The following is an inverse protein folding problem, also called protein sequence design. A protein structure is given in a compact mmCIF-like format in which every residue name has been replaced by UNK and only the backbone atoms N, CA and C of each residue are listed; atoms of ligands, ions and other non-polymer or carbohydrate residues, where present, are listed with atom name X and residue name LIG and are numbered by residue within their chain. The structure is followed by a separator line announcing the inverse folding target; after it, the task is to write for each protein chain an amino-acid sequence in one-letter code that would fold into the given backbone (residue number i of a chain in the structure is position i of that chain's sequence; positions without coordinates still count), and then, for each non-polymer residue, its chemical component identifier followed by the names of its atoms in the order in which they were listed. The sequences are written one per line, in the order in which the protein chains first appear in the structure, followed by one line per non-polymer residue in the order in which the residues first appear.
data_IF_917230594840
#
_entry.id   IF_917230594840
#
_cell.length_a   1.000
_cell.length_b   1.000
_cell.length_c   1.000
_cell.angle_alpha   90.00
_cell.angle_beta   90.00
_cell.angle_gamma   90.00
#
_symmetry.space_group_name_H-M   'P 1'
#
loop_
_entity.id
_entity.type
_entity.pdbx_description
1 polymer ?
#
# COMPACT_ATOMS: atom_id res chain seq x y z
N UNK A 1 -37.52 -40.79 19.82
CA UNK A 1 -36.77 -39.74 19.75
C UNK A 1 -35.64 -39.46 20.71
N UNK A 2 -34.31 -39.50 20.88
CA UNK A 2 -33.71 -39.27 21.67
C UNK A 2 -33.60 -37.80 22.27
N UNK A 3 -33.56 -37.44 23.64
CA UNK A 3 -34.03 -36.37 24.03
C UNK A 3 -32.64 -36.11 24.84
N UNK A 4 -31.52 -36.05 24.60
CA UNK A 4 -29.96 -35.98 25.19
C UNK A 4 -29.71 -34.87 24.87
N UNK A 5 -29.87 -33.62 25.51
CA UNK A 5 -29.50 -32.46 25.35
C UNK A 5 -28.06 -32.45 25.57
N UNK A 6 -26.97 -31.37 24.87
CA UNK A 6 -25.27 -31.36 25.22
C UNK A 6 -25.18 -30.30 26.21
N UNK A 7 -24.50 -30.81 27.73
CA UNK A 7 -24.68 -29.97 28.89
C UNK A 7 -23.72 -28.77 28.63
N UNK A 8 -22.77 -29.29 27.25
CA UNK A 8 -21.57 -28.32 27.20
C UNK A 8 -22.15 -26.59 26.85
N UNK A 9 -21.65 -25.55 27.50
CA UNK A 9 -21.58 -24.17 27.43
C UNK A 9 -20.41 -23.80 26.84
N UNK A 10 -20.23 -23.59 25.67
CA UNK A 10 -19.03 -23.21 24.85
C UNK A 10 -18.39 -21.80 25.02
N UNK A 11 -17.59 -21.22 25.62
CA UNK A 11 -17.06 -20.24 25.70
C UNK A 11 -16.90 -19.06 24.67
N UNK A 12 -17.31 -18.29 24.12
CA UNK A 12 -16.59 -17.07 23.00
C UNK A 12 -15.93 -16.40 23.79
N UNK A 13 -14.96 -16.20 23.39
CA UNK A 13 -14.35 -15.13 23.50
C UNK A 13 -14.49 -13.71 23.00
N UNK A 14 -14.58 -12.42 23.55
CA UNK A 14 -14.55 -11.26 23.01
C UNK A 14 -13.83 -10.97 22.45
N UNK A 15 -13.82 -10.38 20.84
CA UNK A 15 -12.80 -9.27 20.29
C UNK A 15 -12.84 -8.00 20.05
N UNK A 16 -12.26 -7.53 20.76
CA UNK A 16 -12.30 -6.16 20.94
C UNK A 16 -11.59 -5.45 19.97
N UNK A 17 -11.97 -4.18 20.00
CA UNK A 17 -11.76 -3.04 18.43
C UNK A 17 -9.94 -2.95 18.46
N UNK A 18 -9.17 -3.17 19.89
CA UNK A 18 -7.96 -2.91 20.23
C UNK A 18 -7.55 -4.38 19.56
N UNK A 19 -7.84 -4.67 19.28
CA UNK A 19 -7.07 -6.51 18.77
C UNK A 19 -5.73 -6.50 18.35
N UNK A 20 -5.40 -5.51 17.26
CA UNK A 20 -4.28 -5.49 16.44
C UNK A 20 -3.15 -4.65 17.52
N UNK A 21 -3.25 -3.77 18.37
CA UNK A 21 -2.75 -3.27 19.41
C UNK A 21 -1.58 -4.45 20.36
N UNK A 22 -2.17 -5.97 20.55
CA UNK A 22 -1.93 -6.83 21.23
C UNK A 22 -0.84 -7.37 20.81
N UNK A 23 0.08 -7.30 19.27
CA UNK A 23 1.01 -7.90 18.84
C UNK A 23 1.62 -6.67 18.32
N UNK A 24 2.62 -7.16 17.93
CA UNK A 24 3.92 -6.18 16.65
C UNK A 24 3.61 -6.26 15.94
N UNK A 25 3.21 -7.92 15.32
CA UNK A 25 2.98 -8.48 13.67
C UNK A 25 1.36 -7.84 13.56
N UNK A 26 0.58 -7.88 13.82
CA UNK A 26 -0.54 -7.29 13.81
C UNK A 26 -1.10 -5.84 13.70
N UNK A 27 0.50 -5.15 14.32
CA UNK A 27 0.32 -3.26 14.54
C UNK A 27 0.86 -3.07 12.90
N UNK A 28 2.29 -4.46 12.74
CA UNK A 28 2.53 -4.11 11.17
C UNK A 28 1.45 -4.20 10.18
N UNK A 29 0.84 -5.08 10.70
CA UNK A 29 -0.25 -5.92 9.64
C UNK A 29 -1.15 -4.03 9.49
N UNK A 30 -1.76 -3.61 10.33
CA UNK A 30 -2.85 -2.39 10.09
C UNK A 30 -1.64 -1.50 9.63
N UNK A 31 -0.82 -1.08 10.04
CA UNK A 31 0.31 -0.08 9.43
C UNK A 31 0.34 -0.13 8.39
N UNK A 32 0.39 -1.35 7.64
CA UNK A 32 1.07 -1.66 6.26
C UNK A 32 -0.51 -1.59 5.47
N UNK A 33 -1.33 -1.71 5.72
CA UNK A 33 -2.75 -1.56 5.19
C UNK A 33 -3.37 -0.07 5.29
N UNK A 34 -2.98 0.46 6.58
CA UNK A 34 -2.67 2.26 6.83
C UNK A 34 -2.32 3.01 5.82
N UNK A 35 -1.72 2.32 4.95
CA UNK A 35 -0.67 2.79 3.67
C UNK A 35 -1.64 3.27 2.39
N UNK A 36 -2.85 2.87 2.51
CA UNK A 36 -3.53 3.00 1.47
C UNK A 36 -4.73 4.25 1.82
N UNK A 37 -4.26 5.06 2.96
CA UNK A 37 -4.67 6.58 3.33
C UNK A 37 -4.09 7.93 2.24
N UNK A 38 -2.63 7.18 2.38
CA UNK A 38 -1.81 8.18 1.70
C UNK A 38 -1.88 8.08 0.42
N UNK A 39 -2.22 6.94 -0.16
CA UNK A 39 -2.21 6.51 -1.54
C UNK A 39 -3.37 7.14 -2.05
N UNK A 40 -4.61 7.51 -1.36
CA UNK A 40 -5.96 7.78 -1.64
C UNK A 40 -5.95 9.07 -2.15
N UNK A 41 -5.64 9.85 -0.56
CA UNK A 41 -5.14 11.32 -0.76
C UNK A 41 -4.38 11.39 -1.90
N UNK A 42 -3.29 10.98 -2.38
CA UNK A 42 -2.44 11.21 -3.17
C UNK A 42 -2.78 11.13 -4.65
N UNK A 43 -3.96 10.16 -5.05
CA UNK A 43 -4.22 10.05 -5.69
C UNK A 43 -5.75 11.28 -6.04
N UNK A 44 -6.13 11.78 -5.10
CA UNK A 44 -7.21 13.01 -5.21
C UNK A 44 -6.52 14.08 -5.37
N UNK A 45 -5.47 14.79 -5.32
CA UNK A 45 -4.10 15.58 -5.40
C UNK A 45 -3.87 15.52 -7.07
N UNK A 46 -3.70 14.58 -7.51
CA UNK A 46 -3.48 13.94 -9.12
C UNK A 46 -4.51 14.45 -9.35
N UNK A 47 -5.91 13.76 -9.32
CA UNK A 47 -6.77 13.84 -10.07
C UNK A 47 -7.38 15.43 -9.64
N UNK A 48 -6.74 15.97 -8.97
CA UNK A 48 -7.24 17.57 -8.74
C UNK A 48 -6.11 18.73 -9.90
N UNK A 49 -4.89 18.26 -9.43
CA UNK A 49 -4.17 18.65 -10.64
C UNK A 49 -4.61 18.52 -12.22
N UNK A 50 -5.19 17.07 -12.40
CA UNK A 50 -5.71 17.10 -13.68
C UNK A 50 -6.93 18.38 -13.92
N UNK A 51 -7.88 18.01 -12.93
CA UNK A 51 -9.16 19.32 -13.63
C UNK A 51 -8.22 20.40 -13.28
N UNK A 52 -7.76 21.21 -12.70
CA UNK A 52 -7.21 22.18 -12.89
C UNK A 52 -6.47 22.66 -14.15
N UNK A 53 -5.30 21.61 -14.63
CA UNK A 53 -5.19 21.57 -16.00
C UNK A 53 -5.71 21.64 -16.89
N UNK A 54 -7.08 21.12 -16.44
CA UNK A 54 -8.18 21.34 -17.74
C UNK A 54 -8.69 23.19 -17.65
N UNK A 55 -8.74 23.39 -16.34
CA UNK A 55 -9.03 25.24 -16.14
C UNK A 55 -8.13 26.17 -17.03
N UNK A 56 -7.06 25.75 -17.76
CA UNK A 56 -5.75 26.70 -18.11
C UNK A 56 -5.12 26.92 -17.38
N UNK A 57 -3.74 27.39 -17.77
CA UNK A 57 -2.78 27.98 -17.01
C UNK A 57 -2.71 28.54 -15.74
N UNK A 58 -4.10 29.66 -15.48
CA UNK A 58 -3.77 29.92 -13.88
C UNK A 58 -4.41 29.14 -13.23
N UNK A 59 -5.44 28.43 -13.45
CA UNK A 59 -5.49 27.10 -12.01
C UNK A 59 -4.73 26.38 -12.00
N UNK A 60 -3.96 26.16 -12.93
CA UNK A 60 -3.12 25.02 -13.02
C UNK A 60 -1.90 25.66 -12.18
N UNK A 61 -1.57 27.42 -12.13
CA UNK A 61 -0.32 27.68 -11.72
C UNK A 61 -0.66 27.87 -10.66
N UNK A 62 -2.12 28.50 -9.83
CA UNK A 62 -2.30 27.87 -8.24
C UNK A 62 -2.62 26.80 -7.78
N UNK A 63 -2.56 25.45 -8.36
CA UNK A 63 -2.23 24.10 -7.85
C UNK A 63 -0.70 24.22 -7.46
N UNK A 64 -0.37 24.14 -8.77
CA UNK A 64 1.64 24.11 -8.47
C UNK A 64 2.04 24.74 -7.60
N UNK A 65 1.34 26.36 -7.10
CA UNK A 65 1.49 27.04 -6.10
C UNK A 65 1.15 26.68 -4.58
N UNK A 66 0.40 25.84 -4.39
CA UNK A 66 0.05 25.25 -3.34
C UNK A 66 0.49 23.99 -3.14
N UNK A 67 1.03 23.03 -4.13
CA UNK A 67 2.00 21.87 -3.56
C UNK A 67 3.53 22.23 -3.02
N UNK A 68 3.86 23.59 -3.16
CA UNK A 68 5.07 24.60 -2.55
C UNK A 68 4.62 24.79 -1.25
N UNK A 69 3.54 24.37 -0.32
CA UNK A 69 3.46 25.08 0.53
C UNK A 69 4.11 23.88 1.61
N UNK A 70 4.65 24.39 2.87
CA UNK A 70 5.41 23.57 3.60
C UNK A 70 5.20 22.26 4.33
N UNK A 71 3.56 22.25 4.63
CA UNK A 71 2.35 21.25 4.58
C UNK A 71 2.14 20.44 3.82
N UNK A 72 2.06 20.56 2.29
CA UNK A 72 2.29 20.14 1.10
C UNK A 72 3.55 19.24 1.08
N UNK A 73 4.66 19.76 1.03
CA UNK A 73 5.84 19.39 0.86
C UNK A 73 5.95 18.33 2.20
N UNK A 74 5.85 18.39 3.11
CA UNK A 74 5.50 17.59 4.50
C UNK A 74 4.93 16.42 4.37
N UNK A 75 3.52 16.34 3.67
CA UNK A 75 2.54 15.72 3.40
C UNK A 75 3.28 14.17 2.16
N UNK A 76 4.16 15.30 1.23
CA UNK A 76 4.68 14.15 -0.22
C UNK A 76 5.31 13.30 0.42
N UNK A 77 6.21 14.36 1.45
CA UNK A 77 7.17 13.38 1.84
C UNK A 77 6.79 12.26 2.42
N UNK A 78 6.15 12.34 3.49
CA UNK A 78 5.03 11.04 4.26
C UNK A 78 4.30 10.04 2.88
N UNK A 79 3.82 10.81 2.32
CA UNK A 79 3.44 9.80 1.22
C UNK A 79 4.63 9.08 0.52
N UNK A 80 5.67 9.48 -0.08
CA UNK A 80 6.44 8.92 -0.64
C UNK A 80 6.95 7.34 0.70
N UNK A 81 7.32 7.94 1.68
CA UNK A 81 7.79 6.99 2.37
C UNK A 81 6.78 5.52 2.61
N UNK A 82 5.32 6.22 2.80
CA UNK A 82 3.78 5.58 2.66
C UNK A 82 4.11 4.51 1.48
N UNK A 83 4.25 4.88 0.09
CA UNK A 83 4.00 4.23 -0.78
C UNK A 83 5.47 3.39 -0.98
N UNK A 84 7.03 3.52 -0.55
CA UNK A 84 8.07 2.71 -0.35
C UNK A 84 8.19 1.56 0.48
N UNK A 85 7.02 1.95 1.86
CA UNK A 85 6.72 0.76 2.16
C UNK A 85 5.58 -0.01 2.01
N UNK A 86 4.65 0.83 1.49
CA UNK A 86 4.15 -0.54 0.82
C UNK A 86 4.44 -1.24 -0.26
N UNK A 87 5.10 -0.97 -1.00
CA UNK A 87 5.89 -1.30 -2.43
C UNK A 87 6.52 -2.16 -1.68
N UNK A 88 7.43 -2.25 -0.61
CA UNK A 88 8.58 -2.87 0.12
C UNK A 88 7.54 -4.70 0.46
N UNK A 89 6.34 -3.97 1.45
CA UNK A 89 5.24 -5.38 1.92
C UNK A 89 4.80 -5.97 0.60
N UNK A 90 4.31 -5.29 -0.59
CA UNK A 90 3.70 -6.00 -1.87
C UNK A 90 4.57 -7.04 -2.57
N UNK A 91 5.91 -6.41 -2.25
CA UNK A 91 7.05 -7.33 -2.98
C UNK A 91 7.42 -8.68 -2.48
N UNK A 92 7.22 -8.70 -0.80
CA UNK A 92 7.57 -10.16 -0.34
C UNK A 92 5.88 -10.49 0.11
N UNK A 93 4.96 -9.88 -1.06
CA UNK A 93 3.44 -10.88 -0.56
C UNK A 93 3.30 -11.29 -1.75
N UNK A 94 3.48 -10.71 -2.84
CA UNK A 94 3.42 -10.85 -4.33
C UNK A 94 3.76 -12.91 -4.68
N UNK A 95 4.92 -13.14 -4.38
CA UNK A 95 5.20 -14.31 -5.22
C UNK A 95 4.33 -15.41 -3.79
N UNK A 96 3.98 -15.12 -2.85
CA UNK A 96 3.27 -15.93 -1.82
C UNK A 96 1.42 -16.70 -2.97
N UNK A 97 0.87 -15.25 -3.60
CA UNK A 97 -0.15 -15.68 -4.68
C UNK A 97 0.05 -16.11 -6.12
N UNK A 98 1.75 -16.00 -6.27
CA UNK A 98 2.19 -16.77 -7.86
C UNK A 98 2.79 -18.19 -7.51
N UNK A 99 1.92 -18.91 -7.72
CA UNK A 99 2.42 -20.49 -7.90
C UNK A 99 2.35 -21.04 -9.07
N UNK A 100 4.24 -20.61 -9.22
CA UNK A 100 4.58 -20.56 -10.53
C UNK A 100 5.83 -22.27 -10.49
N UNK A 101 5.12 -22.80 -11.16
CA UNK A 101 6.16 -24.41 -11.14
C UNK A 101 7.23 -24.06 -12.27
N UNK A 102 8.56 -24.87 -12.00
CA UNK A 102 9.30 -25.17 -12.89
C UNK A 102 9.77 -26.91 -12.61
N UNK A 103 9.05 -27.60 -13.80
CA UNK A 103 8.88 -28.91 -13.46
C UNK A 103 8.12 -28.91 -12.40
N UNK A 104 8.66 -29.93 -11.57
CA UNK A 104 7.88 -30.56 -9.95
C UNK A 104 8.05 -29.51 -9.29
N UNK A 105 9.11 -28.65 -9.10
CA UNK A 105 9.16 -28.00 -8.21
C UNK A 105 8.63 -25.99 -8.11
N UNK A 106 8.37 -25.72 -6.91
CA UNK A 106 7.77 -24.24 -7.15
C UNK A 106 8.83 -23.39 -7.08
N UNK A 107 8.71 -22.45 -7.92
CA UNK A 107 9.75 -21.14 -7.91
C UNK A 107 9.79 -20.67 -6.91
N UNK A 108 11.27 -20.48 -6.16
CA UNK A 108 12.07 -19.67 -5.13
C UNK A 108 11.63 -18.44 -4.95
N UNK A 109 10.68 -17.75 -4.01
CA UNK A 109 9.92 -16.36 -3.90
C UNK A 109 10.97 -15.13 -4.32
N UNK A 110 12.75 -15.40 -4.17
CA UNK A 110 13.47 -14.72 -4.04
C UNK A 110 13.86 -14.12 -5.13
N UNK A 111 13.70 -14.49 -6.52
CA UNK A 111 14.05 -14.55 -7.57
C UNK A 111 12.98 -13.49 -8.24
N UNK A 112 11.62 -13.47 -7.74
CA UNK A 112 10.70 -12.91 -8.09
C UNK A 112 10.34 -11.84 -7.20
N UNK A 113 10.66 -11.11 -6.19
CA UNK A 113 11.17 -10.43 -5.55
C UNK A 113 12.15 -9.10 -5.74
N UNK A 114 13.56 -9.62 -6.26
CA UNK A 114 14.96 -9.04 -6.67
C UNK A 114 13.85 -8.46 -8.38
N UNK A 115 13.32 -9.15 -9.24
CA UNK A 115 12.98 -8.78 -10.77
C UNK A 115 12.02 -7.69 -10.28
N UNK A 116 10.85 -7.13 -9.02
CA UNK A 116 10.16 -6.89 -8.89
C UNK A 116 11.27 -5.19 -8.74
N UNK A 117 12.16 -5.39 -7.67
CA UNK A 117 12.85 -4.11 -7.08
C UNK A 117 14.11 -3.78 -8.44
N UNK A 118 14.03 -4.34 -9.43
CA UNK A 118 14.59 -4.06 -10.66
C UNK A 118 13.42 -3.11 -11.54
N UNK A 119 12.63 -3.82 -11.79
CA UNK A 119 11.60 -3.50 -12.58
C UNK A 119 11.56 -2.05 -11.81
N UNK A 120 11.28 -1.64 -10.55
CA UNK A 120 10.87 -0.47 -9.75
C UNK A 120 11.87 0.76 -10.38
N UNK A 121 13.29 0.09 -10.04
CA UNK A 121 14.49 1.11 -10.35
C UNK A 121 14.23 1.26 -11.50
N UNK A 122 14.48 0.50 -12.62
CA UNK A 122 14.01 1.09 -14.07
C UNK A 122 13.44 1.56 -14.26
N UNK A 123 11.95 1.63 -14.55
CA UNK A 123 11.09 2.72 -13.98
C UNK A 123 10.84 3.55 -13.57
N UNK A 124 11.93 3.82 -12.18
CA UNK A 124 11.71 5.28 -11.78
C UNK A 124 13.03 6.07 -12.81
N UNK A 125 13.96 5.25 -12.73
CA UNK A 125 14.95 5.76 -13.92
C UNK A 125 14.52 6.52 -15.37
N UNK A 126 13.55 5.82 -15.59
CA UNK A 126 13.30 5.83 -17.15
C UNK A 126 11.89 7.36 -17.05
N UNK A 127 11.21 7.05 -15.98
CA UNK A 127 10.57 8.24 -15.47
C UNK A 127 11.04 9.49 -15.21
N UNK A 128 12.04 9.44 -14.63
CA UNK A 128 13.13 10.57 -14.31
C UNK A 128 14.01 11.34 -15.33
N UNK A 129 14.05 10.50 -16.87
CA UNK A 129 14.76 11.07 -17.75
C UNK A 129 14.10 11.50 -18.85
N UNK A 130 12.66 11.32 -18.79
CA UNK A 130 11.61 11.59 -19.45
C UNK A 130 10.94 13.14 -19.05
N UNK A 131 10.83 13.06 -17.38
CA UNK A 131 10.15 14.28 -17.20
C UNK A 131 11.49 15.36 -16.77
N UNK A 132 12.25 14.69 -17.02
CA UNK A 132 13.73 16.04 -16.36
C UNK A 132 13.95 16.74 -17.88
#
# INVERSE_FOLDING_TARGET
MNNTESKRKPYVREMKKDWWLKNAFYTGYMIREGTSIFVSIYAVVLMWGLMRLVQGQEAFNGWLESLQSPVAILFHVVALAACLFHAKTWFALAPKAMRIFRGEDLVPEKPIVIAQYLALAVVSLLVLIIVA
#
